data_IF_679487828961
#
_entry.id   IF_679487828961
#
_cell.length_a   1.000
_cell.length_b   1.000
_cell.length_c   1.000
_cell.angle_alpha   90.00
_cell.angle_beta   90.00
_cell.angle_gamma   90.00
#
_symmetry.space_group_name_H-M   'P 1'
#
loop_
_entity.id
_entity.type
_entity.pdbx_description
1 polymer ?
#
# COMPACT_ATOMS: atom_id res chain seq x y z
N UNK A 1 -23.56 -7.48 -16.47
CA UNK A 1 -23.11 -6.58 -16.67
C UNK A 1 -23.54 -6.90 -18.49
N UNK A 2 -23.87 -5.67 -19.29
CA UNK A 2 -23.83 -5.95 -20.57
C UNK A 2 -23.35 -5.16 -21.20
N UNK A 3 -22.62 -5.83 -22.67
CA UNK A 3 -21.78 -4.92 -23.46
C UNK A 3 -21.72 -3.84 -23.61
N UNK A 4 -22.68 -3.16 -23.47
CA UNK A 4 -22.79 -1.98 -23.29
C UNK A 4 -22.14 -1.15 -22.16
N UNK A 5 -22.55 -1.77 -20.91
CA UNK A 5 -22.34 -1.07 -20.31
C UNK A 5 -21.01 -1.21 -19.60
N UNK A 6 -20.20 -3.01 -20.13
CA UNK A 6 -18.64 -2.51 -20.38
C UNK A 6 -18.02 -1.50 -21.09
N UNK A 7 -18.67 -1.20 -22.12
CA UNK A 7 -18.05 0.04 -23.03
C UNK A 7 -17.60 1.10 -23.02
N UNK A 8 -19.23 1.32 -21.77
CA UNK A 8 -19.16 2.61 -20.89
C UNK A 8 -18.33 3.11 -19.78
N UNK A 9 -17.24 1.99 -19.44
CA UNK A 9 -17.25 1.51 -18.26
C UNK A 9 -15.42 1.41 -18.56
N UNK A 10 -15.35 1.18 -19.95
CA UNK A 10 -13.92 1.01 -20.58
C UNK A 10 -13.39 2.33 -20.84
N UNK A 11 -14.25 2.92 -21.19
CA UNK A 11 -13.90 4.50 -21.84
C UNK A 11 -14.47 5.22 -20.66
N UNK A 12 -14.50 5.36 -19.45
CA UNK A 12 -14.56 6.24 -18.02
C UNK A 12 -13.23 5.69 -17.70
N UNK A 13 -12.65 4.09 -17.50
CA UNK A 13 -11.54 4.26 -17.01
C UNK A 13 -10.42 4.57 -17.74
N UNK A 14 -10.79 4.26 -19.06
CA UNK A 14 -9.22 4.48 -19.76
C UNK A 14 -9.27 6.18 -19.80
N UNK A 15 -9.87 6.76 -20.06
CA UNK A 15 -10.29 8.28 -20.02
C UNK A 15 -9.53 9.02 -18.74
N UNK A 16 -9.89 8.29 -17.78
CA UNK A 16 -9.39 8.51 -15.86
C UNK A 16 -7.85 8.11 -15.86
N UNK A 17 -7.50 7.15 -16.47
CA UNK A 17 -6.11 6.55 -16.27
C UNK A 17 -5.67 7.53 -17.19
N UNK A 18 -5.72 7.91 -18.75
CA UNK A 18 -5.11 9.18 -19.43
C UNK A 18 -5.19 10.44 -19.07
N UNK A 19 -6.30 11.28 -18.13
CA UNK A 19 -6.13 12.10 -17.14
C UNK A 19 -5.09 12.37 -16.18
N UNK A 20 -5.13 10.98 -15.30
CA UNK A 20 -4.21 10.90 -14.83
C UNK A 20 -2.80 10.78 -15.12
N UNK A 21 -2.65 10.15 -16.21
CA UNK A 21 -1.07 10.35 -16.52
C UNK A 21 -0.35 11.89 -16.91
N UNK A 22 -2.01 12.53 -17.65
CA UNK A 22 -1.31 13.61 -18.05
C UNK A 22 -1.65 14.67 -16.52
N UNK A 23 -2.28 14.51 -15.50
CA UNK A 23 -2.21 15.12 -14.59
C UNK A 23 -0.66 15.16 -13.63
N UNK A 24 0.05 13.79 -13.87
CA UNK A 24 1.78 14.01 -13.37
C UNK A 24 2.27 14.78 -14.26
N UNK A 25 2.19 15.29 -15.56
CA UNK A 25 3.16 16.31 -16.17
C UNK A 25 2.76 17.33 -15.45
N UNK A 26 1.77 17.71 -14.89
CA UNK A 26 0.75 19.34 -14.40
C UNK A 26 1.96 19.15 -12.58
N UNK A 27 1.07 17.90 -12.43
CA UNK A 27 2.36 18.01 -10.81
C UNK A 27 3.85 18.44 -10.94
N UNK A 28 4.62 17.47 -12.12
CA UNK A 28 5.95 17.72 -11.87
C UNK A 28 6.69 19.11 -11.84
N UNK A 29 5.76 20.31 -11.92
CA UNK A 29 5.41 21.26 -12.91
C UNK A 29 5.43 22.39 -11.42
N UNK A 30 4.37 21.66 -10.73
CA UNK A 30 3.72 22.36 -9.60
C UNK A 30 4.43 21.93 -8.15
N UNK A 31 5.03 21.25 -8.02
CA UNK A 31 5.45 21.00 -7.00
C UNK A 31 4.50 20.11 -5.77
N UNK A 32 3.29 20.15 -6.08
CA UNK A 32 2.15 18.98 -5.32
C UNK A 32 2.65 17.90 -5.46
N UNK A 33 2.26 16.77 -4.71
CA UNK A 33 2.46 15.56 -4.05
C UNK A 33 1.91 15.22 -5.48
N UNK A 34 1.40 13.87 -6.31
CA UNK A 34 0.84 13.82 -7.47
C UNK A 34 -0.39 12.38 -6.88
N UNK A 35 -0.06 11.77 -5.34
CA UNK A 35 -1.49 11.43 -4.73
C UNK A 35 -2.44 12.30 -4.63
N UNK A 36 -1.89 13.77 -4.49
CA UNK A 36 -3.45 14.36 -4.08
C UNK A 36 -4.21 14.75 -5.20
N UNK A 37 -3.42 15.00 -6.39
CA UNK A 37 -4.05 15.04 -7.43
C UNK A 37 -4.75 14.36 -8.41
N UNK A 38 -4.78 12.55 -7.89
CA UNK A 38 -5.51 11.24 -8.11
C UNK A 38 -6.72 11.40 -7.02
N UNK A 39 -6.53 11.90 -5.78
CA UNK A 39 -7.64 11.57 -5.33
C UNK A 39 -8.27 12.81 -5.42
N UNK A 40 -7.86 14.07 -5.93
CA UNK A 40 -8.53 15.31 -5.94
C UNK A 40 -9.64 14.80 -7.38
N UNK A 41 -8.92 14.17 -8.62
CA UNK A 41 -9.42 13.77 -9.62
C UNK A 41 -10.75 12.20 -9.17
N UNK A 42 -10.67 11.54 -8.22
CA UNK A 42 -11.52 10.72 -7.88
C UNK A 42 -12.71 11.44 -7.29
N UNK A 43 -12.38 12.35 -6.20
CA UNK A 43 -13.21 13.67 -6.02
C UNK A 43 -13.99 13.75 -6.79
N UNK A 44 -13.56 14.80 -7.66
CA UNK A 44 -14.68 15.40 -8.91
C UNK A 44 -15.17 14.76 -9.90
N UNK A 45 -14.72 13.24 -9.88
CA UNK A 45 -15.96 12.12 -10.52
C UNK A 45 -16.82 11.80 -10.04
N UNK A 46 -16.41 11.78 -8.78
CA UNK A 46 -17.37 10.76 -7.17
C UNK A 46 -18.63 11.61 -7.16
N UNK A 47 -19.33 11.47 -5.72
CA UNK A 47 -20.57 11.91 -5.38
C UNK A 47 -20.00 13.43 -5.01
N UNK A 48 -21.17 14.44 -5.81
CA UNK A 48 -21.09 16.11 -5.51
C UNK A 48 -20.14 16.41 -6.44
N UNK A 49 -19.56 15.66 -7.13
CA UNK A 49 -18.41 15.85 -8.44
C UNK A 49 -18.92 16.75 -9.26
N UNK A 50 -18.14 16.66 -10.44
CA UNK A 50 -18.32 17.10 -11.72
C UNK A 50 -19.53 16.07 -12.70
N UNK A 51 -18.95 14.38 -12.10
CA UNK A 51 -19.87 13.60 -12.73
C UNK A 51 -21.22 12.94 -12.21
N UNK A 52 -21.01 13.42 -11.14
CA UNK A 52 -22.27 12.87 -9.70
C UNK A 52 -21.96 11.06 -9.74
N UNK A 53 -20.27 10.38 -9.57
CA UNK A 53 -20.83 9.17 -9.91
C UNK A 53 -20.83 8.68 -8.57
N UNK A 54 -22.38 7.73 -7.72
CA UNK A 54 -22.64 7.72 -6.79
C UNK A 54 -22.04 6.20 -6.49
N UNK A 55 -20.43 5.88 -5.66
CA UNK A 55 -19.62 4.66 -5.39
C UNK A 55 -20.05 5.15 -4.10
N UNK A 56 -20.84 4.05 -3.31
CA UNK A 56 -20.57 3.37 -2.00
C UNK A 56 -20.59 2.08 -1.84
N UNK A 57 -19.67 1.39 -2.03
CA UNK A 57 -19.04 0.08 -1.99
C UNK A 57 -17.80 -0.47 -1.27
N UNK A 58 -17.96 -0.46 -0.29
CA UNK A 58 -16.97 -0.17 0.74
C UNK A 58 -16.00 -1.70 0.71
N UNK A 59 -17.09 -2.93 0.57
CA UNK A 59 -16.08 -3.72 -0.05
C UNK A 59 -15.57 -4.43 -1.14
N UNK A 60 -16.01 -3.55 -2.26
CA UNK A 60 -15.36 -3.71 -3.65
C UNK A 60 -14.33 -2.58 -3.27
N UNK A 61 -14.20 -1.77 -2.30
CA UNK A 61 -12.84 -0.60 -2.48
C UNK A 61 -12.04 -1.37 -1.62
N UNK A 62 -12.45 -2.14 -0.60
CA UNK A 62 -11.65 -2.93 0.08
C UNK A 62 -11.25 -4.11 -0.79
N UNK A 63 -11.71 -5.15 -1.91
CA UNK A 63 -10.84 -5.27 -2.19
C UNK A 63 -9.73 -5.12 -3.61
N UNK A 64 -10.36 -4.25 -3.88
CA UNK A 64 -9.43 -3.62 -5.01
C UNK A 64 -8.49 -2.76 -4.34
N UNK A 65 -8.50 -2.23 -3.24
CA UNK A 65 -7.09 -1.38 -2.20
C UNK A 65 -6.33 -2.83 -2.15
N UNK A 66 -6.85 -3.50 -1.64
CA UNK A 66 -5.65 -4.73 -1.03
C UNK A 66 -5.03 -5.78 -2.36
N UNK A 67 -5.48 -5.82 -3.63
CA UNK A 67 -4.97 -6.27 -4.30
C UNK A 67 -4.17 -4.85 -5.09
N UNK A 68 -4.37 -3.74 -5.32
CA UNK A 68 -3.37 -2.62 -5.13
C UNK A 68 -2.42 -2.30 -4.66
N UNK A 69 -2.44 -2.30 -3.14
CA UNK A 69 -1.70 -2.60 -2.00
C UNK A 69 -0.54 -4.10 -2.12
N UNK A 70 -0.91 -5.05 -2.66
CA UNK A 70 0.02 -5.69 -3.27
C UNK A 70 1.07 -5.81 -4.03
N UNK A 71 0.28 -5.62 -5.26
CA UNK A 71 1.33 -4.65 -6.00
C UNK A 71 2.07 -3.86 -6.13
N UNK A 72 1.71 -2.51 -5.03
CA UNK A 72 2.55 -1.47 -4.09
C UNK A 72 3.61 -1.91 -3.67
N UNK A 73 3.18 -2.95 -2.98
CA UNK A 73 4.88 -3.34 -1.93
C UNK A 73 5.32 -4.31 -3.07
N UNK A 74 4.89 -5.28 -3.69
CA UNK A 74 5.67 -5.76 -4.47
C UNK A 74 6.93 -4.77 -5.38
N UNK A 75 6.05 -3.85 -6.19
CA UNK A 75 6.90 -2.80 -6.84
C UNK A 75 8.00 -2.51 -5.64
N UNK A 76 7.95 -1.61 -4.80
CA UNK A 76 8.95 -0.95 -3.78
C UNK A 76 9.35 -2.01 -2.86
N UNK A 77 9.26 -3.52 -2.63
CA UNK A 77 10.14 -4.36 -2.34
C UNK A 77 10.77 -4.85 -3.40
N UNK A 78 10.54 -4.86 -4.69
CA UNK A 78 11.58 -4.93 -6.31
C UNK A 78 12.79 -3.95 -5.98
N UNK A 79 12.21 -2.42 -5.49
CA UNK A 79 13.14 -1.29 -5.43
C UNK A 79 13.70 -1.38 -4.54
N UNK A 80 13.64 -1.60 -3.14
CA UNK A 80 14.67 -2.27 -2.05
C UNK A 80 15.88 -2.40 -2.30
N UNK A 81 17.00 -1.30 -2.27
CA UNK A 81 18.21 -2.34 -1.56
C UNK A 81 18.57 -2.73 -0.46
N UNK A 82 19.12 -4.44 -0.61
CA UNK A 82 19.64 -4.93 1.16
C UNK A 82 20.33 -4.35 0.98
N UNK A 83 21.37 -3.91 0.46
CA UNK A 83 23.08 -2.89 1.15
C UNK A 83 22.48 -2.10 1.64
N UNK A 84 21.28 -0.84 1.23
CA UNK A 84 20.70 0.20 2.24
C UNK A 84 19.63 0.02 3.38
N UNK A 85 19.52 -0.82 2.98
CA UNK A 85 18.55 -1.30 4.06
C UNK A 85 18.86 -2.27 5.55
N UNK A 86 19.91 -3.03 5.03
CA UNK A 86 20.36 -4.36 6.01
C UNK A 86 20.68 -3.42 7.53
N UNK A 87 21.66 -1.77 6.94
CA UNK A 87 22.24 -1.21 7.96
C UNK A 87 21.28 -0.14 9.18
N UNK A 88 20.50 -0.27 8.41
CA UNK A 88 18.77 0.48 9.22
C UNK A 88 17.95 -0.31 9.89
N UNK A 89 17.86 -1.56 9.48
CA UNK A 89 16.60 -2.08 9.74
C UNK A 89 16.30 -2.04 11.20
N UNK A 90 17.36 -2.33 12.28
CA UNK A 90 17.37 -2.48 13.51
C UNK A 90 16.58 -0.49 14.11
N UNK A 91 16.80 0.23 13.13
CA UNK A 91 16.10 1.46 13.63
C UNK A 91 14.72 1.56 12.90
N UNK A 92 14.64 1.17 11.54
CA UNK A 92 13.46 0.87 10.75
C UNK A 92 12.59 0.18 11.79
N UNK A 93 12.83 -1.14 12.27
CA UNK A 93 12.02 -1.85 12.95
C UNK A 93 11.55 -1.20 14.41
N UNK A 94 12.47 -0.41 15.10
CA UNK A 94 11.90 0.14 16.73
C UNK A 94 10.67 1.31 16.19
N UNK A 95 11.13 1.84 15.13
CA UNK A 95 10.36 3.35 14.35
C UNK A 95 9.20 2.65 13.75
N UNK A 96 8.62 1.63 13.19
CA UNK A 96 7.80 0.96 12.75
C UNK A 96 6.84 0.12 13.58
N UNK A 97 7.35 -0.18 14.89
CA UNK A 97 6.64 -0.90 16.50
C UNK A 97 6.47 0.54 17.49
N UNK A 98 7.63 0.41 17.93
CA UNK A 98 7.33 1.39 18.67
C UNK A 98 6.37 3.08 18.68
N UNK A 99 7.62 3.54 17.90
CA UNK A 99 6.96 4.57 17.04
C UNK A 99 5.64 4.88 16.18
N UNK A 100 4.92 3.42 15.66
CA UNK A 100 4.03 3.46 15.48
C UNK A 100 2.76 3.35 16.59
N UNK A 101 3.12 2.36 17.73
CA UNK A 101 2.27 1.92 18.60
C UNK A 101 2.53 3.80 19.75
N UNK A 102 3.49 4.34 19.93
CA UNK A 102 2.87 6.01 20.18
C UNK A 102 2.30 6.71 19.53
N UNK A 103 2.77 6.66 18.35
CA UNK A 103 1.85 7.59 17.25
C UNK A 103 -0.39 7.48 17.08
N UNK A 104 -0.27 5.58 17.66
CA UNK A 104 -1.66 5.40 17.62
C UNK A 104 -2.26 5.48 18.68
N UNK A 105 -1.25 6.06 20.01
CA UNK A 105 -1.94 5.90 21.24
C UNK A 105 -2.38 7.30 21.22
N UNK A 106 -1.26 8.64 20.53
CA UNK A 106 -1.57 10.11 20.58
C UNK A 106 -2.76 10.33 19.95
N UNK A 107 -3.09 10.14 18.75
CA UNK A 107 -4.08 10.48 17.48
C UNK A 107 -5.27 9.52 17.85
N UNK A 108 -5.73 8.14 18.76
CA UNK A 108 -6.81 7.68 19.91
C UNK A 108 -7.07 8.94 20.54
N UNK A 109 -6.20 8.36 21.44
CA UNK A 109 -6.40 9.60 22.46
C UNK A 109 -7.19 11.12 22.42
N UNK A 110 -6.13 11.85 21.31
CA UNK A 110 -6.80 12.62 21.11
C UNK A 110 -8.31 12.51 20.06
N UNK A 111 -8.29 11.81 19.63
CA UNK A 111 -9.94 11.18 18.79
C UNK A 111 -10.96 10.73 19.88
N UNK A 112 -10.54 10.39 20.72
CA UNK A 112 -11.28 9.79 22.06
C UNK A 112 -11.76 10.96 22.80
N UNK A 113 -10.96 12.18 23.41
CA UNK A 113 -11.12 13.03 24.35
C UNK A 113 -11.41 14.24 23.83
N UNK A 114 -11.38 14.42 22.65
CA UNK A 114 -11.41 15.90 21.25
C UNK A 114 -12.66 15.88 20.60
N UNK A 115 -13.02 14.63 20.22
CA UNK A 115 -13.83 14.67 19.22
C UNK A 115 -14.80 13.71 19.70
N UNK A 116 -14.86 13.03 21.12
CA UNK A 116 -15.95 11.99 21.67
C UNK A 116 -16.09 11.00 21.20
N UNK A 117 -15.03 9.94 20.44
CA UNK A 117 -15.29 9.10 19.17
C UNK A 117 -15.31 8.06 20.19
N UNK A 118 -15.61 6.67 20.74
CA UNK A 118 -15.27 5.82 20.84
C UNK A 118 -14.09 5.12 20.54
N UNK A 119 -13.51 4.41 22.40
CA UNK A 119 -12.18 4.20 22.38
C UNK A 119 -11.86 2.99 20.54
N UNK A 120 -12.75 2.10 20.46
CA UNK A 120 -12.32 1.41 19.14
C UNK A 120 -12.77 2.27 17.98
N UNK A 121 -13.24 2.72 17.97
CA UNK A 121 -13.20 4.40 16.20
C UNK A 121 -11.76 5.15 16.69
N UNK A 122 -11.74 5.18 17.57
CA UNK A 122 -10.81 6.18 17.84
C UNK A 122 -9.22 5.37 17.79
N UNK A 123 -9.53 4.23 17.98
CA UNK A 123 -7.66 3.62 17.94
C UNK A 123 -7.59 3.08 16.24
N UNK A 124 -8.69 2.97 15.67
CA UNK A 124 -8.90 2.77 13.85
C UNK A 124 -8.51 3.74 13.51
N UNK A 125 -8.97 4.93 13.92
CA UNK A 125 -8.75 6.39 13.30
C UNK A 125 -6.72 6.23 13.28
N UNK A 126 -6.60 6.01 14.77
CA UNK A 126 -4.87 6.35 15.03
C UNK A 126 -4.03 5.45 14.11
N UNK A 127 -4.54 4.40 13.68
CA UNK A 127 -3.95 3.28 13.49
C UNK A 127 -3.79 3.85 11.98
N UNK A 128 -5.12 4.04 10.69
CA UNK A 128 -5.02 4.59 9.89
C UNK A 128 -4.05 5.99 9.67
N UNK A 129 -4.15 6.28 10.38
CA UNK A 129 -3.45 7.94 10.50
C UNK A 129 -2.01 7.83 10.59
N UNK A 130 -1.50 6.92 11.22
CA UNK A 130 -0.20 6.84 11.83
C UNK A 130 0.62 5.67 10.61
N UNK A 131 -0.15 5.23 9.12
CA UNK A 131 1.02 4.31 8.73
C UNK A 131 1.29 5.91 7.81
N UNK A 132 2.53 5.52 7.80
CA UNK A 132 3.71 6.13 6.65
C UNK A 132 3.75 5.61 5.15
N UNK A 133 3.83 6.25 4.14
CA UNK A 133 3.38 6.27 2.75
C UNK A 133 5.16 6.55 2.70
N UNK A 134 5.61 6.22 2.06
CA UNK A 134 7.47 6.56 1.62
C UNK A 134 7.18 7.28 0.08
N UNK A 135 5.91 6.72 -1.00
CA UNK A 135 6.02 6.97 -2.17
C UNK A 135 5.95 8.52 -2.49
N UNK A 136 4.85 9.14 -1.24
CA UNK A 136 4.45 10.34 -1.08
C UNK A 136 5.37 11.28 -0.80
N UNK A 137 6.14 11.00 0.64
CA UNK A 137 7.20 11.62 0.72
C UNK A 137 8.61 12.16 -0.64
N UNK A 138 8.90 10.68 -1.15
CA UNK A 138 9.53 10.68 -2.32
C UNK A 138 9.24 11.62 -3.26
N UNK A 139 8.17 11.54 -3.82
CA UNK A 139 7.27 12.53 -4.95
C UNK A 139 7.62 14.11 -4.58
N UNK A 140 7.98 14.44 -3.54
CA UNK A 140 8.09 15.98 -2.77
C UNK A 140 9.77 16.21 -3.03
N UNK A 141 10.12 14.48 -2.13
CA UNK A 141 11.65 14.65 -1.68
C UNK A 141 12.84 14.82 -3.33
N UNK A 142 12.13 14.40 -4.31
CA UNK A 142 12.37 13.91 -5.34
C UNK A 142 13.78 15.09 -6.35
N UNK A 143 13.21 16.39 -5.76
CA UNK A 143 14.72 17.48 -5.86
C UNK A 143 15.60 17.49 -5.11
N UNK A 144 15.75 16.45 -3.83
CA UNK A 144 16.87 16.89 -2.67
C UNK A 144 17.42 15.78 -2.49
N UNK A 145 18.84 15.73 -2.64
CA UNK A 145 19.56 14.31 -2.54
C UNK A 145 19.53 13.68 -1.22
N UNK A 146 18.92 13.33 -0.89
CA UNK A 146 18.89 12.54 0.40
C UNK A 146 20.11 10.86 0.67
N UNK A 147 20.53 10.93 1.41
CA UNK A 147 21.93 10.15 2.20
C UNK A 147 20.86 8.96 1.93
N UNK A 148 21.92 8.02 1.38
CA UNK A 148 21.39 6.14 0.80
C UNK A 148 20.70 5.98 2.55
N UNK A 149 20.98 6.47 3.46
CA UNK A 149 20.90 5.43 4.84
C UNK A 149 19.19 5.98 5.26
N UNK A 150 18.63 7.05 4.87
CA UNK A 150 17.61 7.83 5.10
C UNK A 150 16.77 7.51 3.88
N UNK A 151 16.76 7.62 2.63
CA UNK A 151 16.28 6.60 1.68
C UNK A 151 15.59 5.27 2.45
N UNK A 152 16.37 4.67 2.98
CA UNK A 152 16.93 3.24 3.48
C UNK A 152 15.86 3.17 4.11
N UNK A 153 15.73 3.96 5.17
CA UNK A 153 15.38 4.14 6.78
C UNK A 153 13.42 4.35 6.15
N UNK A 154 13.42 5.50 5.56
CA UNK A 154 11.86 5.82 4.95
C UNK A 154 11.40 4.70 3.98
N UNK A 155 12.28 3.60 3.12
CA UNK A 155 11.59 2.74 2.65
C UNK A 155 11.44 1.39 3.64
N UNK A 156 12.32 1.51 4.28
CA UNK A 156 12.02 -0.05 5.34
C UNK A 156 11.03 0.72 6.42
N UNK A 157 10.74 1.86 7.27
CA UNK A 157 9.64 1.89 7.75
C UNK A 157 8.45 2.11 7.10
N UNK A 158 8.27 2.61 5.94
CA UNK A 158 6.62 2.25 4.97
C UNK A 158 6.17 0.94 4.83
N UNK A 159 7.43 0.03 4.51
CA UNK A 159 7.48 -1.58 4.16
C UNK A 159 7.18 -1.98 5.70
N UNK A 160 7.09 -2.00 6.38
CA UNK A 160 7.40 -2.56 7.89
C UNK A 160 6.38 -1.84 8.52
N UNK A 161 5.74 -0.66 8.53
CA UNK A 161 4.46 -0.18 9.35
C UNK A 161 3.07 -0.22 8.70
N UNK A 162 3.21 -0.69 7.62
CA UNK A 162 1.76 -1.16 6.57
C UNK A 162 1.50 -2.33 6.86
N UNK A 163 1.70 -3.40 7.37
CA UNK A 163 1.22 -4.96 7.73
C UNK A 163 0.76 -4.76 8.90
N UNK A 164 1.75 -4.64 10.06
CA UNK A 164 1.03 -4.28 11.44
C UNK A 164 -0.37 -3.32 11.14
N UNK A 165 -0.12 -2.32 10.59
CA UNK A 165 -1.84 -1.11 11.00
C UNK A 165 -2.95 -2.08 10.08
N UNK A 166 -2.04 -2.63 9.07
CA UNK A 166 -3.13 -3.23 8.28
C UNK A 166 -4.26 -4.09 9.39
N UNK A 167 -3.47 -5.39 9.95
CA UNK A 167 -3.56 -6.07 11.00
C UNK A 167 -4.57 -5.68 11.93
N UNK A 168 -4.12 -4.37 12.19
CA UNK A 168 -4.95 -3.73 13.73
C UNK A 168 -5.62 -3.32 13.20
N UNK A 169 -6.44 -2.46 12.33
CA UNK A 169 -7.40 -1.80 11.80
C UNK A 169 -8.30 -3.05 11.24
N UNK A 170 -8.03 -4.13 11.22
CA UNK A 170 -8.96 -5.45 10.37
C UNK A 170 -9.28 -6.04 11.70
N UNK A 171 -8.36 -6.48 12.69
CA UNK A 171 -8.77 -6.84 14.25
C UNK A 171 -9.73 -6.16 14.83
N UNK A 172 -9.30 -4.38 14.69
CA UNK A 172 -10.60 -3.74 15.18
C UNK A 172 -11.93 -3.25 14.62
N UNK A 173 -12.08 -3.71 13.50
CA UNK A 173 -13.04 -3.43 12.96
C UNK A 173 -13.63 -4.89 12.58
N UNK A 174 -13.55 -5.91 13.42
CA UNK A 174 -14.12 -7.40 13.51
C UNK A 174 -15.33 -7.42 14.61
N UNK A 175 -16.32 -7.69 14.00
CA UNK A 175 -17.53 -7.98 14.99
C UNK A 175 -17.32 -8.33 15.95
N UNK A 176 -17.24 -8.21 17.06
CA UNK A 176 -17.19 -9.20 18.27
C UNK A 176 -16.48 -8.07 19.22
N UNK A 177 -16.40 -9.07 20.60
CA UNK A 177 -15.80 -8.29 22.17
C UNK A 177 -14.53 -7.97 21.37
N UNK A 178 -14.09 -6.76 22.08
CA UNK A 178 -12.31 -6.59 21.72
C UNK A 178 -11.74 -7.51 22.82
N UNK A 179 -10.70 -8.47 22.37
CA UNK A 179 -10.06 -9.35 23.26
C UNK A 179 -9.40 -7.84 23.73
N UNK A 180 -8.34 -8.95 25.14
CA UNK A 180 -7.52 -8.36 25.66
C UNK A 180 -6.53 -7.86 24.68
N UNK A 181 -5.60 -6.57 24.78
CA UNK A 181 -4.40 -5.67 24.36
C UNK A 181 -3.75 -6.81 24.26
N UNK A 182 -3.10 -7.98 24.84
CA UNK A 182 -2.11 -8.62 24.82
C UNK A 182 -2.45 -10.00 23.72
N UNK A 183 -3.58 -9.87 23.39
CA UNK A 183 -4.17 -11.07 22.40
C UNK A 183 -3.66 -10.40 21.03
N UNK A 184 -4.75 -8.97 20.80
CA UNK A 184 -4.08 -8.29 19.32
C UNK A 184 -2.69 -8.03 19.37
N UNK A 185 -1.78 -7.96 20.19
CA UNK A 185 -0.35 -7.78 20.20
C UNK A 185 0.65 -9.48 19.67
N UNK A 186 0.34 -10.37 20.14
CA UNK A 186 0.28 -11.68 20.56
C UNK A 186 0.10 -12.12 18.93
N UNK A 187 -1.00 -11.44 18.40
CA UNK A 187 -1.91 -11.96 16.63
C UNK A 187 -0.90 -10.88 15.71
N UNK A 188 -0.84 -10.04 15.57
CA UNK A 188 0.19 -9.19 15.10
C UNK A 188 1.61 -9.67 15.39
N UNK A 189 2.21 -9.99 16.24
CA UNK A 189 3.35 -10.74 16.48
C UNK A 189 3.26 -11.71 15.14
N UNK A 190 2.14 -12.92 15.85
CA UNK A 190 2.35 -14.25 14.96
C UNK A 190 2.01 -14.48 13.49
N UNK A 191 1.47 -13.16 13.01
CA UNK A 191 1.11 -12.90 11.56
C UNK A 191 2.25 -12.39 11.00
N UNK A 192 2.98 -11.19 11.50
CA UNK A 192 4.15 -11.00 10.95
C UNK A 192 5.36 -12.28 10.77
N UNK A 193 5.25 -12.90 11.94
CA UNK A 193 6.79 -14.27 12.27
C UNK A 193 6.23 -15.43 11.39
N UNK A 194 4.43 -16.01 10.56
CA UNK A 194 4.29 -16.56 9.66
C UNK A 194 4.45 -15.20 8.07
N UNK A 195 4.13 -14.74 8.19
CA UNK A 195 4.02 -13.38 6.63
C UNK A 195 5.55 -13.55 6.50
N UNK A 196 6.77 -13.39 7.35
CA UNK A 196 7.86 -13.19 7.50
C UNK A 196 8.82 -14.43 6.78
N UNK A 197 8.00 -15.89 7.46
CA UNK A 197 8.65 -16.76 7.16
C UNK A 197 8.59 -17.43 5.78
N UNK A 198 7.04 -17.42 5.13
CA UNK A 198 6.12 -17.03 4.25
C UNK A 198 7.43 -16.51 2.89
N UNK A 199 6.85 -14.94 3.27
CA UNK A 199 7.72 -14.28 2.48
C UNK A 199 9.60 -14.52 2.16
N UNK A 200 9.88 -14.83 3.07
CA UNK A 200 11.56 -15.62 2.61
C UNK A 200 11.45 -16.77 1.75
N UNK A 201 10.68 -17.69 2.27
CA UNK A 201 11.03 -18.63 1.83
C UNK A 201 10.56 -18.95 0.42
N UNK A 202 9.18 -18.17 0.03
CA UNK A 202 8.83 -18.01 -1.46
C UNK A 202 9.88 -17.20 -2.06
N UNK A 203 10.86 -16.39 -1.75
CA UNK A 203 11.63 -15.29 -2.26
C UNK A 203 12.65 -15.87 -2.68
N UNK A 204 13.12 -16.85 -1.65
CA UNK A 204 14.30 -17.53 -2.18
C UNK A 204 14.49 -18.79 -3.01
N UNK A 205 13.13 -19.46 -2.76
CA UNK A 205 12.87 -20.39 -3.59
C UNK A 205 12.39 -20.17 -5.39
N UNK A 206 11.67 -18.96 -5.41
CA UNK A 206 11.36 -18.05 -6.42
C UNK A 206 13.00 -17.60 -7.15
N UNK A 207 13.89 -16.93 -6.40
CA UNK A 207 15.11 -16.79 -6.41
C UNK A 207 16.09 -17.95 -7.65
N UNK A 208 15.92 -18.93 -6.86
CA UNK A 208 16.54 -19.85 -7.18
C UNK A 208 15.68 -20.80 -8.40
N UNK A 209 14.56 -20.96 -8.46
CA UNK A 209 13.86 -21.19 -10.09
C UNK A 209 14.07 -20.23 -10.81
N UNK A 210 13.76 -19.08 -10.86
CA UNK A 210 14.04 -18.34 -11.43
C UNK A 210 15.89 -17.98 -12.25
N UNK A 211 16.55 -18.37 -11.62
CA UNK A 211 17.90 -18.44 -12.18
C UNK A 211 17.92 -19.85 -12.87
N UNK A 212 17.41 -20.98 -12.80
CA UNK A 212 17.36 -21.83 -13.44
C UNK A 212 16.91 -21.97 -14.50
N UNK A 213 15.55 -21.56 -14.53
CA UNK A 213 14.48 -21.25 -16.08
C UNK A 213 15.07 -20.41 -17.16
N UNK A 214 14.73 -20.71 -18.24
CA UNK A 214 15.32 -20.53 -19.16
C UNK A 214 14.27 -20.17 -20.02
N UNK A 215 13.45 -18.64 -19.79
CA UNK A 215 12.18 -18.51 -20.15
C UNK A 215 12.31 -18.31 -22.04
N UNK A 216 11.22 -18.46 -22.54
CA UNK A 216 11.70 -18.19 -24.21
C UNK A 216 11.34 -16.92 -24.38
N UNK A 217 10.82 -16.40 -23.79
CA UNK A 217 10.61 -14.69 -24.12
C UNK A 217 11.11 -13.80 -23.42
N UNK A 218 11.61 -12.40 -23.52
CA UNK A 218 12.26 -11.79 -21.79
C UNK A 218 11.03 -11.16 -20.91
N UNK A 219 9.77 -11.38 -21.86
CA UNK A 219 8.80 -10.30 -21.47
C UNK A 219 8.17 -11.53 -20.18
N UNK A 220 8.35 -12.63 -20.34
CA UNK A 220 7.64 -13.98 -19.33
C UNK A 220 8.61 -13.45 -17.70
N UNK A 221 9.65 -12.92 -17.96
CA UNK A 221 10.67 -12.90 -16.67
C UNK A 221 9.93 -11.82 -15.56
N UNK A 222 9.51 -10.59 -16.27
CA UNK A 222 8.41 -9.85 -15.15
C UNK A 222 7.77 -10.44 -14.56
N UNK A 223 6.57 -11.05 -15.38
CA UNK A 223 5.35 -11.93 -15.19
C UNK A 223 5.71 -12.79 -14.14
N UNK A 224 6.73 -13.34 -14.55
CA UNK A 224 6.75 -14.63 -13.36
C UNK A 224 7.19 -14.21 -12.10
N UNK A 225 8.04 -13.09 -12.11
CA UNK A 225 8.61 -12.40 -10.63
C UNK A 225 7.23 -11.37 -9.86
N UNK A 226 6.51 -11.02 -10.49
CA UNK A 226 4.84 -10.50 -9.98
C UNK A 226 4.20 -11.82 -9.46
N UNK A 227 4.09 -12.77 -10.43
CA UNK A 227 3.35 -13.90 -9.99
C UNK A 227 3.80 -14.39 -8.75
N UNK A 228 5.18 -14.62 -8.33
CA UNK A 228 5.84 -15.04 -6.77
C UNK A 228 5.53 -13.92 -6.22
N UNK A 229 5.82 -13.09 -6.35
CA UNK A 229 5.42 -12.20 -5.61
C UNK A 229 4.17 -12.12 -4.91
N UNK A 230 3.24 -12.21 -5.73
CA UNK A 230 1.83 -12.45 -5.46
C UNK A 230 1.56 -13.69 -4.73
N UNK A 231 2.19 -14.50 -5.31
CA UNK A 231 1.76 -15.84 -4.10
C UNK A 231 2.71 -15.82 -3.41
N UNK A 232 3.44 -15.15 -2.57
CA UNK A 232 3.55 -15.15 -1.33
C UNK A 232 2.58 -14.35 -0.37
N UNK A 233 2.47 -13.27 -0.94
CA UNK A 233 1.09 -13.04 -0.35
C UNK A 233 -0.37 -13.48 -0.30
N UNK A 234 -0.56 -14.39 -0.83
CA UNK A 234 -1.75 -15.24 -0.67
C UNK A 234 -1.24 -16.66 0.06
N UNK A 235 -0.23 -17.32 -0.43
CA UNK A 235 0.35 -18.05 0.69
C UNK A 235 0.43 -17.96 2.39
N UNK A 236 0.74 -16.33 2.41
CA UNK A 236 1.02 -15.37 3.40
C UNK A 236 -0.53 -15.38 4.31
N UNK A 237 -1.48 -14.89 3.41
CA UNK A 237 -2.71 -14.81 4.24
C UNK A 237 -3.40 -16.13 4.48
N UNK A 238 -3.73 -16.92 3.45
CA UNK A 238 -3.96 -18.62 3.56
C UNK A 238 -3.33 -19.01 4.88
N UNK A 239 -2.07 -18.71 5.43
CA UNK A 239 -1.60 -19.60 6.56
C UNK A 239 -1.85 -18.46 7.96
N UNK A 240 -2.99 -17.65 7.70
CA UNK A 240 -2.72 -16.75 9.00
C UNK A 240 -1.89 -15.87 8.95
N UNK A 241 -1.06 -15.90 8.14
CA UNK A 241 -0.77 -14.70 8.57
C UNK A 241 -0.40 -13.46 7.74
N UNK A 242 0.71 -12.33 7.36
CA UNK A 242 0.35 -11.23 7.12
C UNK A 242 0.78 -11.24 5.87
N UNK A 243 0.00 -11.37 4.78
CA UNK A 243 0.25 -11.62 3.10
C UNK A 243 0.65 -10.23 2.71
N UNK A 244 0.73 -9.04 3.20
CA UNK A 244 1.83 -7.72 3.21
C UNK A 244 3.25 -8.01 3.16
N UNK A 245 3.40 -8.30 4.31
CA UNK A 245 4.92 -8.49 4.75
C UNK A 245 5.64 -9.50 4.18
N UNK A 246 4.87 -10.85 3.55
CA UNK A 246 5.06 -11.73 2.85
C UNK A 246 5.33 -11.48 1.31
N UNK A 247 4.37 -10.68 0.83
CA UNK A 247 5.20 -9.82 -0.83
C UNK A 247 6.15 -9.47 -0.97
N UNK A 248 6.38 -8.30 0.41
CA UNK A 248 7.36 -7.67 0.22
C UNK A 248 8.32 -7.74 0.17
N UNK A 249 8.73 -9.07 1.28
CA UNK A 249 10.02 -9.57 1.54
C UNK A 249 10.62 -10.62 0.89
N UNK A 250 9.24 -11.25 -0.35
CA UNK A 250 9.43 -12.19 -1.49
C UNK A 250 10.28 -11.05 -2.77
N UNK A 251 9.59 -9.90 -2.46
CA UNK A 251 9.74 -9.07 -3.59
C UNK A 251 11.30 -8.51 -3.49
N UNK A 252 11.72 -8.48 -2.18
CA UNK A 252 12.96 -7.84 -1.93
C UNK A 252 14.03 -9.33 -1.99
N UNK A 253 13.91 -9.92 -1.86
CA UNK A 253 14.52 -11.08 -2.01
C UNK A 253 14.83 -11.02 -3.47
N UNK A 254 14.20 -11.24 -4.40
CA UNK A 254 13.63 -11.22 -5.98
C UNK A 254 14.54 -10.26 -6.57
N UNK A 255 14.43 -8.81 -5.80
CA UNK A 255 14.68 -7.26 -6.15
C UNK A 255 16.41 -7.77 -6.14
N UNK A 256 17.18 -8.15 -5.07
CA UNK A 256 18.15 -8.24 -4.41
C UNK A 256 18.91 -9.80 -5.08
N UNK A 257 18.35 -10.46 -5.67
CA UNK A 257 19.00 -11.63 -6.63
C UNK A 257 19.14 -10.99 -7.88
N UNK A 258 20.34 -11.53 -8.24
CA UNK A 258 20.93 -11.07 -9.94
C UNK A 258 19.87 -11.96 -10.87
N UNK A 259 18.99 -11.89 -10.96
CA UNK A 259 18.22 -12.54 -12.06
C UNK A 259 18.16 -11.75 -13.43
N UNK A 260 17.75 -12.63 -14.26
CA UNK A 260 17.90 -12.58 -15.94
C UNK A 260 17.02 -11.05 -16.25
N UNK A 261 17.33 -10.18 -17.22
CA UNK A 261 16.32 -9.50 -18.18
C UNK A 261 15.67 -8.73 -16.83
N UNK A 262 16.74 -7.87 -15.34
CA UNK A 262 16.50 -6.92 -14.46
C UNK A 262 15.99 -5.82 -15.23
N UNK A 263 16.52 -5.15 -16.25
CA UNK A 263 15.60 -3.54 -16.45
C UNK A 263 14.56 -3.82 -16.80
N UNK A 264 13.73 -5.06 -17.89
CA UNK A 264 12.56 -5.13 -17.98
C UNK A 264 11.45 -5.78 -16.65
N UNK A 265 12.49 -6.76 -15.84
CA UNK A 265 11.42 -6.38 -13.98
C UNK A 265 10.92 -5.54 -13.73
N UNK A 266 12.15 -4.59 -13.67
CA UNK A 266 11.86 -3.34 -12.74
C UNK A 266 11.01 -2.09 -13.71
N UNK A 267 11.10 -2.46 -14.67
CA UNK A 267 10.28 -1.29 -15.64
C UNK A 267 8.86 -1.92 -16.09
N UNK A 268 8.51 -2.97 -15.53
CA UNK A 268 7.18 -3.84 -15.52
C UNK A 268 6.56 -3.47 -14.26
N UNK A 269 7.45 -3.65 -13.59
CA UNK A 269 6.82 -3.55 -11.59
C UNK A 269 6.50 -2.11 -11.57
N UNK A 270 7.55 -1.34 -11.95
CA UNK A 270 7.36 0.36 -11.77
C UNK A 270 5.98 0.59 -12.29
N UNK A 271 5.57 0.42 -13.46
CA UNK A 271 4.40 0.35 -14.45
C UNK A 271 2.95 0.19 -14.02
N UNK A 272 3.34 -1.75 -13.46
CA UNK A 272 2.40 -1.81 -12.38
C UNK A 272 1.40 -0.84 -11.09
N UNK A 273 3.02 -0.81 -10.23
CA UNK A 273 3.02 0.21 -9.23
C UNK A 273 1.97 1.52 -9.46
N UNK A 274 2.91 2.56 -10.89
CA UNK A 274 1.73 3.76 -11.32
C UNK A 274 0.52 2.64 -11.20
N UNK A 275 0.28 2.20 -11.62
CA UNK A 275 -1.32 1.86 -12.17
C UNK A 275 -2.07 1.26 -10.93
N UNK A 276 -1.24 0.96 -10.31
CA UNK A 276 -2.39 0.38 -9.20
C UNK A 276 -2.46 1.80 -8.06
N UNK A 277 -1.51 2.31 -7.66
CA UNK A 277 -1.27 3.87 -6.65
C UNK A 277 -2.19 4.63 -7.72
N UNK A 278 -2.62 4.53 -8.70
CA UNK A 278 -3.97 6.09 -9.10
C UNK A 278 -5.25 5.40 -8.99
N UNK A 279 -5.08 3.79 -9.42
CA UNK A 279 -6.37 3.22 -9.38
C UNK A 279 -6.65 2.99 -8.11
N UNK A 280 -6.35 3.24 -7.00
CA UNK A 280 -6.33 3.29 -5.11
C UNK A 280 -7.11 4.77 -4.88
N UNK A 281 -6.11 5.86 -5.47
CA UNK A 281 -6.01 7.53 -4.93
C UNK A 281 -7.32 7.39 -5.90
N UNK A 282 -7.76 7.28 -7.15
CA UNK A 282 -9.51 7.56 -7.24
C UNK A 282 -10.13 7.06 -6.78
N UNK A 283 -9.99 5.56 -6.87
CA UNK A 283 -11.42 4.98 -6.00
C UNK A 283 -11.07 5.21 -4.45
N UNK A 284 -10.38 5.80 -3.96
CA UNK A 284 -10.39 6.17 -2.51
C UNK A 284 -11.16 7.72 -2.43
N UNK A 285 -11.31 8.56 -3.61
CA UNK A 285 -11.33 9.64 -4.04
C UNK A 285 -12.61 9.41 -4.39
N UNK A 286 -13.73 8.74 -5.06
CA UNK A 286 -15.11 8.34 -5.34
C UNK A 286 -15.61 8.42 -3.96
N UNK A 287 -15.30 7.66 -2.96
CA UNK A 287 -15.62 7.41 -1.58
C UNK A 287 -15.63 8.93 -0.54
N UNK A 288 -14.90 9.73 -1.53
CA UNK A 288 -15.54 11.20 -0.42
C UNK A 288 -16.47 11.56 -0.85
N UNK A 289 -17.16 11.98 -0.26
CA UNK A 289 -18.78 12.87 -0.01
C UNK A 289 -17.98 13.97 0.45
N UNK A 290 -18.11 15.48 -0.85
CA UNK A 290 -18.01 17.13 -0.12
C UNK A 290 -18.51 17.19 0.58
N UNK A 291 -20.38 17.10 0.81
CA UNK A 291 -21.03 17.99 1.37
C UNK A 291 -20.96 17.53 3.40
N UNK A 292 -20.71 15.88 2.69
CA UNK A 292 -19.90 15.36 4.66
C UNK A 292 -18.81 16.05 5.14
N UNK A 293 -18.43 16.34 4.29
CA UNK A 293 -16.73 17.00 4.90
C UNK A 293 -16.89 18.13 5.43
N UNK A 294 -17.90 18.94 5.00
CA UNK A 294 -17.93 20.39 5.45
C UNK A 294 -18.68 20.36 7.00
N UNK A 295 -19.60 19.41 7.05
CA UNK A 295 -20.17 19.12 8.66
C UNK A 295 -19.18 18.13 9.73
N UNK A 296 -18.62 17.84 9.35
CA UNK A 296 -16.85 16.92 10.09
C UNK A 296 -16.12 18.15 10.29
N UNK A 297 -16.34 19.48 9.51
CA UNK A 297 -14.49 20.28 9.46
C UNK A 297 -15.61 21.41 11.32
N UNK A 298 -16.44 21.14 11.80
CA UNK A 298 -16.99 21.82 13.06
C UNK A 298 -17.32 20.47 14.05
N UNK A 299 -16.72 20.42 14.97
CA UNK A 299 -17.19 19.56 16.31
C UNK A 299 -18.74 20.38 16.58
N UNK A 300 -19.81 19.88 16.34
CA UNK A 300 -21.20 20.12 16.96
C UNK A 300 -21.42 19.82 18.02
#
# INVERSE_FOLDING_TARGET
MTVHALNELLLVCSLVLLVAVAAVRISSRSGLPSLLLYLGIGIALGQDGIFDVKFDNAELTQVIGYAALVVILAEGGLGAKWKEVKPVLPAAAVVSTIGVAISVGITASAAHYLVGLDWRQALIIGAVVSSTDAAAVFSVLRRVPLPPRITGVLEAESGFNDAPVVIMVVALSAVGPVEHWYILVAEIAMELAIGAAIGITVGWLGSLGLRHVALPASGLYPIAVMAIAVSAYAAGAMAHGSGFLAVYLAAMILGNSKLPHWPATRGFADGLGWLAQIGMFVLLGLLVTPHDLVDDFWPA
#
